data_IF_834099011401
#
_entry.id   IF_834099011401
#
_cell.length_a   1.000
_cell.length_b   1.000
_cell.length_c   1.000
_cell.angle_alpha   90.00
_cell.angle_beta   90.00
_cell.angle_gamma   90.00
#
_symmetry.space_group_name_H-M   'P 1'
#
loop_
_entity.id
_entity.type
_entity.pdbx_description
1 polymer ?
#
# COMPACT_ATOMS: atom_id res chain seq x y z
N UNK A 1 -31.29 8.53 2.99
CA UNK A 1 -32.07 8.64 4.47
C UNK A 1 -31.01 8.37 5.78
N UNK A 2 -31.35 9.33 6.54
CA UNK A 2 -30.40 8.92 7.49
C UNK A 2 -30.82 7.76 8.54
N UNK A 3 -29.57 6.56 8.34
CA UNK A 3 -29.81 5.83 9.17
C UNK A 3 -29.85 5.96 10.91
N UNK A 4 -30.63 5.76 11.72
CA UNK A 4 -30.55 5.73 12.97
C UNK A 4 -30.90 4.81 13.63
N UNK A 5 -30.17 4.81 14.71
CA UNK A 5 -29.72 2.98 15.12
C UNK A 5 -30.19 3.78 17.07
N UNK A 6 -30.93 3.41 17.32
CA UNK A 6 -31.55 3.21 19.12
C UNK A 6 -31.38 1.86 19.65
N UNK A 7 -30.34 2.50 20.66
CA UNK A 7 -29.86 1.17 21.94
C UNK A 7 -30.68 1.71 22.62
N UNK A 8 -31.67 0.88 23.42
CA UNK A 8 -32.76 1.22 24.46
C UNK A 8 -32.61 0.27 25.64
N UNK A 9 -31.22 -0.99 25.66
CA UNK A 9 -31.31 -1.81 26.50
C UNK A 9 -29.81 -2.10 26.82
N UNK A 10 -29.32 -1.50 28.25
CA UNK A 10 -28.04 -1.95 28.97
C UNK A 10 -27.84 -3.53 29.02
N UNK A 11 -26.80 -4.14 28.72
CA UNK A 11 -26.39 -5.47 28.47
C UNK A 11 -26.03 -5.64 30.17
N UNK A 12 -26.41 -6.63 30.73
CA UNK A 12 -26.13 -6.58 31.94
C UNK A 12 -25.00 -7.28 32.49
N UNK A 13 -24.84 -8.70 31.60
CA UNK A 13 -24.07 -9.28 31.06
C UNK A 13 -23.43 -10.50 29.56
N UNK A 14 -21.92 -10.08 29.39
CA UNK A 14 -21.55 -10.51 27.92
C UNK A 14 -20.28 -11.64 28.66
N UNK A 15 -20.82 -12.72 27.71
CA UNK A 15 -19.74 -13.86 27.51
C UNK A 15 -20.46 -14.65 26.47
N UNK A 16 -19.39 -13.89 24.86
CA UNK A 16 -19.62 -14.35 23.92
C UNK A 16 -18.05 -14.02 22.60
N UNK A 17 -18.18 -15.26 22.92
CA UNK A 17 -16.77 -15.10 21.75
C UNK A 17 -17.35 -14.19 20.24
N UNK A 18 -16.77 -13.22 20.16
CA UNK A 18 -16.91 -12.29 19.07
C UNK A 18 -15.94 -12.49 17.46
N UNK A 19 -15.97 -12.90 16.40
CA UNK A 19 -15.33 -12.77 15.75
C UNK A 19 -15.15 -11.58 14.71
N UNK A 20 -14.41 -10.97 14.69
CA UNK A 20 -13.86 -9.45 13.94
C UNK A 20 -13.21 -9.38 12.83
N UNK A 21 -13.34 -8.94 11.56
CA UNK A 21 -12.86 -8.61 10.12
C UNK A 21 -11.53 -7.87 10.73
N UNK A 22 -10.54 -8.52 10.05
CA UNK A 22 -9.31 -7.83 9.93
C UNK A 22 -9.28 -6.32 9.63
N UNK A 23 -8.20 -5.51 10.29
CA UNK A 23 -7.77 -4.02 10.30
C UNK A 23 -7.29 -4.10 8.83
N UNK A 24 -7.67 -2.94 8.33
CA UNK A 24 -7.36 -2.37 6.78
C UNK A 24 -6.28 -2.26 6.78
N UNK A 25 -5.69 -1.39 7.98
CA UNK A 25 -4.13 -0.55 7.66
C UNK A 25 -2.80 -1.80 8.17
N UNK A 26 -3.37 -2.81 8.72
CA UNK A 26 -2.61 -3.94 9.08
C UNK A 26 -2.31 -4.65 8.13
N UNK A 27 -3.58 -5.20 7.24
CA UNK A 27 -3.54 -5.75 5.89
C UNK A 27 -2.97 -5.45 5.04
N UNK A 28 -2.80 -3.92 4.93
CA UNK A 28 -2.12 -3.34 3.61
C UNK A 28 -0.42 -3.69 3.86
N UNK A 29 -0.32 -3.22 5.25
CA UNK A 29 1.33 -3.30 5.95
C UNK A 29 1.76 -4.69 5.74
N UNK A 30 1.23 -5.49 6.48
CA UNK A 30 1.46 -6.99 6.15
C UNK A 30 1.77 -7.38 4.84
N UNK A 31 0.77 -6.91 4.12
CA UNK A 31 0.88 -7.48 2.23
C UNK A 31 1.92 -6.69 1.77
N UNK A 32 2.37 -5.76 2.20
CA UNK A 32 3.84 -4.92 1.35
C UNK A 32 5.18 -5.50 2.14
N UNK A 33 5.04 -5.57 3.29
CA UNK A 33 6.26 -6.35 4.03
C UNK A 33 6.24 -7.78 3.65
N UNK A 34 5.55 -8.57 3.42
CA UNK A 34 5.23 -9.95 2.86
C UNK A 34 5.99 -9.59 1.96
N UNK A 35 5.68 -8.57 1.02
CA UNK A 35 6.76 -8.51 0.10
C UNK A 35 7.60 -8.35 -0.48
N UNK A 36 8.37 -7.50 0.58
CA UNK A 36 9.52 -7.13 0.61
C UNK A 36 10.47 -8.63 1.58
N UNK A 37 9.60 -9.75 2.04
CA UNK A 37 10.41 -10.29 2.92
C UNK A 37 11.23 -11.30 1.87
N UNK A 38 11.93 -12.29 2.11
CA UNK A 38 12.23 -13.56 1.02
C UNK A 38 11.52 -15.10 1.39
N UNK A 39 11.11 -15.18 0.62
CA UNK A 39 10.22 -16.84 0.79
C UNK A 39 8.77 -16.24 1.18
N UNK A 40 8.19 -17.28 1.57
CA UNK A 40 6.44 -17.35 1.72
C UNK A 40 6.41 -16.88 2.84
N UNK A 41 5.07 -15.97 2.86
CA UNK A 41 4.69 -15.56 4.26
C UNK A 41 3.12 -16.14 4.09
N UNK A 42 2.43 -16.13 5.23
CA UNK A 42 1.17 -16.68 5.23
C UNK A 42 0.50 -15.59 5.99
N UNK A 43 -0.51 -14.51 6.06
CA UNK A 43 -1.92 -14.33 6.79
C UNK A 43 -3.07 -14.81 7.02
N UNK A 44 -3.70 -14.98 7.78
CA UNK A 44 -5.26 -14.67 7.82
C UNK A 44 -5.78 -13.75 8.15
N UNK A 45 -6.95 -14.14 8.06
CA UNK A 45 -8.06 -12.71 8.59
C UNK A 45 -7.25 -11.52 7.93
N UNK A 46 -7.08 -11.19 6.20
CA UNK A 46 -6.88 -10.18 5.87
C UNK A 46 -8.37 -9.69 5.65
N UNK A 47 -8.49 -8.14 5.84
CA UNK A 47 -9.72 -7.29 5.61
C UNK A 47 -9.53 -7.32 3.69
N UNK A 48 -10.47 -7.86 3.66
CA UNK A 48 -11.08 -7.95 1.83
C UNK A 48 -11.53 -6.75 1.29
N UNK A 49 -11.42 -5.32 2.10
CA UNK A 49 -11.39 -4.09 1.06
C UNK A 49 -10.84 -3.67 0.12
N UNK A 50 -11.40 -2.79 -0.85
CA UNK A 50 -10.78 -2.32 -1.97
C UNK A 50 -9.87 -1.92 -2.16
N UNK A 51 -9.13 -1.26 -0.71
CA UNK A 51 -8.27 -0.62 -0.72
C UNK A 51 -7.06 -1.85 -0.44
N UNK A 52 -7.60 -2.89 0.40
CA UNK A 52 -6.10 -3.80 -0.07
C UNK A 52 -6.63 -4.68 -1.03
N UNK A 53 -7.35 -4.99 -1.77
CA UNK A 53 -6.77 -6.08 -2.85
C UNK A 53 -6.73 -4.66 -3.71
N UNK A 54 -6.66 -3.56 -3.90
CA UNK A 54 -5.78 -2.55 -4.96
C UNK A 54 -4.22 -2.75 -4.52
N UNK A 55 -3.88 -2.76 -3.10
CA UNK A 55 -2.34 -2.84 -2.50
C UNK A 55 -1.79 -4.60 -3.65
N UNK A 56 -2.89 -5.28 -2.89
CA UNK A 56 -2.56 -6.68 -3.05
C UNK A 56 -2.19 -7.07 -5.54
N UNK A 57 -3.04 -6.37 -6.10
CA UNK A 57 -2.58 -5.81 -7.68
C UNK A 57 -1.76 -5.00 -7.68
N UNK A 58 -1.56 -3.59 -7.09
CA UNK A 58 -0.25 -3.18 -6.98
C UNK A 58 1.13 -4.30 -7.25
N UNK A 59 0.90 -5.31 -5.97
CA UNK A 59 2.01 -5.82 -5.57
C UNK A 59 2.43 -7.09 -6.99
N UNK A 60 1.61 -7.45 -7.44
CA UNK A 60 1.28 -8.61 -8.58
C UNK A 60 2.13 -7.76 -9.53
N UNK A 61 1.32 -6.69 -9.98
CA UNK A 61 1.80 -5.78 -11.04
C UNK A 61 3.39 -5.24 -10.75
N UNK A 62 4.00 -5.73 -9.40
CA UNK A 62 5.38 -5.60 -8.92
C UNK A 62 6.40 -6.75 -9.67
N UNK A 63 5.47 -8.07 -9.89
CA UNK A 63 6.17 -9.11 -9.94
C UNK A 63 5.94 -10.13 -8.66
N UNK A 64 4.66 -9.54 -7.84
CA UNK A 64 4.84 -10.63 -6.46
C UNK A 64 3.80 -11.72 -6.73
N UNK A 65 4.25 -13.30 -6.50
CA UNK A 65 2.97 -14.15 -6.78
C UNK A 65 2.52 -13.67 -5.39
N UNK A 66 1.12 -13.73 -5.75
CA UNK A 66 0.13 -14.01 -4.30
C UNK A 66 -1.23 -14.80 -4.92
N UNK A 67 -1.66 -15.70 -3.88
CA UNK A 67 -2.61 -16.45 -3.71
C UNK A 67 -3.56 -16.12 -2.95
N UNK A 68 -4.78 -15.53 -2.73
CA UNK A 68 -5.38 -14.92 -2.18
C UNK A 68 -6.44 -16.39 -1.98
N UNK A 69 -7.01 -16.58 -0.97
CA UNK A 69 -7.61 -17.46 -0.44
C UNK A 69 -8.99 -17.07 0.18
N UNK A 70 -9.98 -18.23 0.52
CA UNK A 70 -11.13 -17.82 1.55
C UNK A 70 -10.23 -17.13 2.28
N UNK A 71 -9.87 -17.73 3.86
CA UNK A 71 -9.21 -18.06 5.30
C UNK A 71 -7.94 -17.28 5.06
N UNK A 72 -7.13 -17.01 4.30
CA UNK A 72 -5.96 -16.50 3.58
C UNK A 72 -5.09 -16.30 2.94
N UNK A 73 -4.34 -15.65 3.09
CA UNK A 73 -3.33 -14.90 1.80
C UNK A 73 -1.95 -15.13 1.90
N UNK A 74 -1.66 -15.99 1.12
CA UNK A 74 -0.30 -16.47 0.72
C UNK A 74 0.74 -15.59 -0.31
N UNK A 75 1.45 -14.55 -0.14
CA UNK A 75 2.75 -13.69 -0.51
C UNK A 75 4.21 -14.30 -1.23
N UNK A 76 4.80 -14.59 -2.07
CA UNK A 76 5.52 -14.71 -2.13
C UNK A 76 7.08 -13.51 -2.42
N UNK A 77 7.34 -13.28 -1.06
CA UNK A 77 8.17 -12.31 -1.13
C UNK A 77 9.53 -12.88 -1.87
N UNK A 78 10.31 -11.70 -2.49
CA UNK A 78 11.21 -11.33 -3.16
C UNK A 78 12.76 -10.96 -2.84
N UNK A 79 12.44 -10.95 -1.37
CA UNK A 79 13.31 -9.33 -1.03
C UNK A 79 13.10 -7.64 -1.37
N UNK A 80 14.02 -6.93 -0.29
CA UNK A 80 14.26 -5.61 -0.56
C UNK A 80 14.34 -5.24 -2.42
N UNK A 81 15.02 -5.81 -3.23
CA UNK A 81 15.77 -5.63 -4.63
C UNK A 81 14.65 -6.12 -5.82
N UNK A 82 13.39 -7.49 -5.33
CA UNK A 82 13.50 -8.43 -5.72
C UNK A 82 11.92 -8.23 -7.09
N UNK A 83 11.62 -6.46 -6.79
CA UNK A 83 10.75 -6.25 -7.21
C UNK A 83 11.04 -6.36 -9.47
N UNK A 84 9.76 -7.22 -10.13
CA UNK A 84 10.52 -7.35 -11.55
C UNK A 84 9.16 -6.74 -12.26
N UNK A 85 9.24 -6.16 -13.13
CA UNK A 85 8.15 -5.28 -13.95
C UNK A 85 8.63 -4.79 -15.17
N UNK A 86 7.99 -4.37 -16.37
CA UNK A 86 8.00 -3.46 -17.48
C UNK A 86 8.22 -1.75 -17.21
N UNK A 87 8.80 -1.39 -17.89
CA UNK A 87 9.20 0.46 -17.79
C UNK A 87 7.86 0.74 -17.54
N UNK A 88 7.75 2.09 -17.36
CA UNK A 88 6.28 2.75 -17.35
C UNK A 88 5.54 2.46 -16.74
N UNK A 89 5.14 1.49 -15.91
CA UNK A 89 4.51 0.54 -14.91
C UNK A 89 3.33 1.44 -14.47
N UNK A 90 2.26 1.36 -14.66
CA UNK A 90 0.88 2.18 -13.59
C UNK A 90 0.77 1.29 -12.69
N UNK A 91 0.89 1.82 -11.33
CA UNK A 91 0.10 1.30 -10.26
C UNK A 91 -1.40 2.63 -9.56
N UNK A 92 -2.26 1.86 -10.28
CA UNK A 92 -3.28 2.38 -9.54
C UNK A 92 -3.48 1.70 -7.81
N UNK A 93 -3.72 2.76 -6.60
CA UNK A 93 -4.13 2.78 -5.95
C UNK A 93 -5.26 2.53 -5.36
N UNK A 94 -6.19 3.05 -6.37
CA UNK A 94 -7.93 3.05 -5.81
C UNK A 94 -8.11 4.35 -4.97
N UNK A 95 -8.84 4.60 -3.87
CA UNK A 95 -9.22 5.48 -3.00
C UNK A 95 -7.72 5.50 -1.87
N UNK A 96 -7.05 4.28 -1.70
CA UNK A 96 -6.04 3.98 -0.56
C UNK A 96 -5.03 4.59 -0.51
N UNK A 97 -4.93 5.98 -0.32
CA UNK A 97 -3.41 6.47 0.39
C UNK A 97 -2.23 6.19 1.07
N UNK A 98 -2.99 5.45 2.06
CA UNK A 98 -1.83 4.37 2.80
C UNK A 98 -0.98 3.75 1.56
N UNK A 99 -1.94 2.67 0.47
CA UNK A 99 -1.53 2.18 -0.26
C UNK A 99 -0.34 2.87 -1.26
N UNK A 100 -0.73 3.99 -1.72
CA UNK A 100 -0.04 4.66 -2.45
C UNK A 100 1.38 5.29 -2.07
N UNK A 101 1.09 5.78 -0.42
CA UNK A 101 2.36 6.38 -0.09
C UNK A 101 3.10 5.04 -0.08
N UNK A 102 3.04 4.32 1.31
CA UNK A 102 3.39 3.03 1.16
C UNK A 102 4.24 2.16 0.09
N UNK A 103 4.00 2.19 -0.67
CA UNK A 103 4.06 1.36 -2.24
C UNK A 103 5.46 2.31 -2.47
N UNK A 104 5.15 3.56 -2.80
CA UNK A 104 5.86 4.64 -3.39
C UNK A 104 7.54 4.76 -2.00
N UNK A 105 6.78 4.24 -1.53
CA UNK A 105 8.56 4.20 -0.85
C UNK A 105 9.10 2.66 -0.22
N UNK A 106 8.60 1.52 -0.98
CA UNK A 106 9.33 0.09 -1.15
C UNK A 106 10.07 0.74 -2.74
N UNK A 107 9.55 1.50 -3.74
CA UNK A 107 10.34 1.49 -4.94
C UNK A 107 11.09 2.61 -5.24
N UNK A 108 11.97 2.98 -3.80
CA UNK A 108 13.33 3.78 -4.06
C UNK A 108 14.74 3.62 -5.09
N UNK A 109 14.88 2.03 -4.88
CA UNK A 109 15.62 1.65 -5.49
C UNK A 109 15.49 0.95 -6.93
N UNK A 110 14.13 1.69 -7.45
CA UNK A 110 13.60 1.02 -8.96
C UNK A 110 14.36 2.07 -9.94
N UNK A 111 14.85 1.31 -11.14
CA UNK A 111 15.65 1.88 -12.41
C UNK A 111 14.63 2.49 -13.14
N UNK A 112 13.97 1.90 -13.12
CA UNK A 112 12.36 2.14 -14.21
C UNK A 112 11.58 3.40 -13.85
N UNK A 113 11.31 3.74 -14.44
CA UNK A 113 10.02 5.01 -14.12
C UNK A 113 8.79 4.41 -13.87
N UNK A 114 7.80 4.77 -12.93
CA UNK A 114 6.77 3.99 -12.71
C UNK A 114 5.75 5.21 -12.20
N UNK A 115 4.55 4.98 -12.77
CA UNK A 115 3.23 6.13 -12.31
C UNK A 115 2.55 5.45 -11.35
N UNK A 116 2.32 6.16 -10.22
CA UNK A 116 1.38 5.82 -9.22
C UNK A 116 0.43 6.59 -9.36
N UNK A 117 -1.12 6.42 -8.99
CA UNK A 117 -2.25 6.98 -9.39
C UNK A 117 -3.60 6.13 -8.73
N UNK A 118 -4.34 7.38 -8.81
CA UNK A 118 -5.63 6.38 -8.47
C UNK A 118 -6.95 7.03 -8.19
N UNK A 119 -7.98 6.83 -7.47
CA UNK A 119 -9.19 7.40 -8.25
C UNK A 119 -9.50 9.49 -8.21
N UNK A 120 -10.68 9.93 -8.16
CA UNK A 120 -10.13 11.18 -8.42
C UNK A 120 -10.62 11.62 -6.99
N UNK A 121 -11.07 10.79 -5.78
CA UNK A 121 -10.65 11.48 -4.64
C UNK A 121 -9.16 11.68 -4.09
N UNK A 122 -8.24 10.17 -4.49
CA UNK A 122 -7.10 10.19 -4.06
C UNK A 122 -6.11 10.94 -4.70
N UNK A 123 -6.60 11.39 -6.10
CA UNK A 123 -5.91 12.36 -6.56
C UNK A 123 -5.47 13.64 -6.10
N UNK A 124 -6.38 14.62 -5.63
CA UNK A 124 -6.59 15.57 -4.60
C UNK A 124 -6.37 15.71 -3.72
N UNK A 125 -5.47 14.18 -2.93
CA UNK A 125 -4.87 14.27 -1.66
C UNK A 125 -3.36 14.71 -1.73
N UNK A 126 -2.82 15.16 -0.92
CA UNK A 126 -0.97 15.76 -0.78
C UNK A 126 -0.13 14.39 -0.85
N UNK A 127 1.04 14.59 -1.68
CA UNK A 127 1.79 13.22 -1.68
C UNK A 127 3.26 13.74 -1.43
N UNK A 128 3.26 15.15 -0.66
CA UNK A 128 4.74 15.83 -0.42
C UNK A 128 5.44 15.61 0.74
N UNK A 129 4.05 14.30 1.56
CA UNK A 129 4.72 14.03 3.01
C UNK A 129 5.55 12.67 3.02
N UNK A 130 5.56 12.17 1.57
CA UNK A 130 6.38 11.33 1.28
C UNK A 130 7.24 11.62 -0.22
N UNK A 131 7.53 12.47 -0.68
CA UNK A 131 7.45 12.81 -1.58
C UNK A 131 8.87 13.28 -1.45
N UNK A 132 9.13 14.46 -0.11
CA UNK A 132 9.85 15.28 0.20
C UNK A 132 10.77 14.54 0.49
N UNK A 133 10.85 13.58 1.62
CA UNK A 133 11.72 13.06 2.55
C UNK A 133 12.53 12.22 1.43
N UNK A 134 11.68 11.14 0.72
CA UNK A 134 12.31 10.27 -0.96
C UNK A 134 13.44 10.99 -1.29
N UNK A 135 12.80 12.33 -1.61
CA UNK A 135 13.73 13.35 -2.71
C UNK A 135 15.20 13.09 -2.08
N UNK A 136 15.13 13.74 -0.62
CA UNK A 136 16.42 13.53 0.23
C UNK A 136 17.28 12.21 0.24
N UNK A 137 17.01 10.96 -0.05
CA UNK A 137 17.16 10.08 -0.41
C UNK A 137 17.87 9.40 -1.50
N UNK A 138 17.75 10.76 -3.04
CA UNK A 138 18.04 10.79 -4.29
C UNK A 138 17.58 10.44 -4.91
N UNK A 139 15.99 9.88 -4.25
CA UNK A 139 14.77 9.40 -5.34
C UNK A 139 13.65 10.10 -6.10
N UNK A 140 14.27 10.34 -7.49
CA UNK A 140 13.97 10.83 -8.83
C UNK A 140 12.00 11.49 -9.12
N UNK A 141 11.84 12.14 -8.49
CA UNK A 141 10.05 12.64 -9.29
C UNK A 141 9.69 13.42 -9.96
N UNK A 142 8.76 12.73 -10.87
CA UNK A 142 8.21 13.84 -11.76
C UNK A 142 6.74 13.47 -11.58
N UNK A 143 6.09 15.14 -10.88
CA UNK A 143 4.34 15.49 -10.38
C UNK A 143 4.10 16.83 -10.60
N UNK A 144 2.93 17.13 -10.74
CA UNK A 144 2.58 18.12 -10.90
C UNK A 144 2.74 19.31 -9.95
N UNK A 145 2.60 20.66 -10.28
CA UNK A 145 3.21 21.59 -9.22
C UNK A 145 2.05 21.65 -7.78
N UNK A 146 1.13 21.50 -7.96
CA UNK A 146 0.35 21.11 -6.39
C UNK A 146 1.02 19.72 -5.54
N UNK A 147 1.66 18.71 -6.16
CA UNK A 147 2.01 17.69 -5.78
C UNK A 147 1.83 16.35 -5.06
N UNK A 148 0.18 16.76 -5.85
CA UNK A 148 -0.81 15.18 -5.80
C UNK A 148 -0.73 14.31 -7.35
N UNK A 149 -1.51 13.21 -7.09
CA UNK A 149 -1.42 12.03 -8.07
C UNK A 149 -1.80 12.48 -9.72
N UNK A 150 -1.51 12.06 -10.34
CA UNK A 150 -0.71 11.42 -10.35
C UNK A 150 0.79 11.30 -10.28
N UNK A 151 2.13 10.71 -9.90
CA UNK A 151 3.22 11.17 -9.69
C UNK A 151 4.22 10.00 -10.43
N UNK A 152 5.23 10.10 -10.81
CA UNK A 152 6.15 9.20 -11.36
C UNK A 152 7.54 9.50 -10.83
N UNK A 153 7.67 8.13 -10.07
CA UNK A 153 9.10 7.87 -9.52
C UNK A 153 9.60 7.09 -10.27
N UNK A 154 11.15 7.47 -10.33
CA UNK A 154 12.50 6.77 -10.30
C UNK A 154 13.52 6.86 -9.38
N UNK A 155 13.47 5.27 -8.74
CA UNK A 155 14.56 5.02 -7.54
C UNK A 155 16.09 5.61 -8.36
N UNK A 156 16.80 5.16 -7.23
CA UNK A 156 18.14 5.26 -7.08
C UNK A 156 18.89 3.90 -6.77
N UNK A 157 20.20 4.36 -7.34
CA UNK A 157 21.26 2.81 -7.16
C UNK A 157 21.98 3.55 -6.36
N UNK A 158 22.10 4.41 -5.93
CA UNK A 158 22.91 5.10 -4.72
C UNK A 158 21.67 5.75 -3.79
N UNK A 159 21.65 5.19 -2.56
CA UNK A 159 20.38 6.00 -1.52
C UNK A 159 21.23 7.02 -0.73
N UNK A 160 21.28 8.08 -0.43
CA UNK A 160 22.14 8.94 0.59
C UNK A 160 21.29 8.46 1.90
N UNK A 161 22.33 8.82 3.21
CA UNK A 161 21.59 8.95 4.51
C UNK A 161 20.98 10.17 4.36
N UNK A 162 19.92 10.30 5.32
CA UNK A 162 19.45 11.62 5.99
C UNK A 162 18.99 11.71 7.00
N UNK A 163 19.10 13.36 7.63
CA UNK A 163 18.70 13.58 8.95
C UNK A 163 17.35 14.11 8.45
N UNK A 164 15.95 13.71 9.13
CA UNK A 164 14.94 13.86 9.09
C UNK A 164 14.12 14.40 10.26
N UNK A 165 14.23 15.41 10.79
CA UNK A 165 13.07 15.94 11.79
C UNK A 165 11.68 16.16 11.17
#
# INVERSE_FOLDING_TARGET
MKNIIFINNKIKSFKKKIEISGDKSLSIRWAIMASLAKGKSKGYNLLRSEDVLNTLNCLKKLGIKINLKKNYCEIFGKGLDGYSYKNNLILDAGNSGTTARLITATLVKTTKTIKITGDASLKRRDMNRIIKPLKKFGVIFKKNKKGTLPIFIKGSNSLNSINYE
#
